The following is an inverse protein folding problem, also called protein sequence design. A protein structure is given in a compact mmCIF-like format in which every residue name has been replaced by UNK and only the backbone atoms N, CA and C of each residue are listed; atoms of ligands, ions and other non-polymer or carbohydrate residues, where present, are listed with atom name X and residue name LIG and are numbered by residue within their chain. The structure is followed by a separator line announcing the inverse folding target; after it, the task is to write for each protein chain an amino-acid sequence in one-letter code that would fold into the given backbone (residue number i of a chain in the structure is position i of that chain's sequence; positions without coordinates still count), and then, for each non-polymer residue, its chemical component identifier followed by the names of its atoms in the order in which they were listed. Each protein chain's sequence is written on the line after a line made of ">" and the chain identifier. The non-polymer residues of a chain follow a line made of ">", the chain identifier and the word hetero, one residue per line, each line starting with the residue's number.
data_IF_209491752283
#
_entry.id   IF_209491752283
#
_cell.length_a   1.000
_cell.length_b   1.000
_cell.length_c   1.000
_cell.angle_alpha   90.00
_cell.angle_beta   90.00
_cell.angle_gamma   90.00
#
_symmetry.space_group_name_H-M   'P 1'
#
loop_
_entity.id
_entity.type
_entity.pdbx_description
1 polymer ?
#
# COMPACT_ATOMS: atom_id res chain seq x y z
N UNK A 1 -7.47 -14.54 28.28
CA UNK A 1 -7.83 -14.18 27.88
C UNK A 1 -7.34 -15.04 27.20
N UNK A 2 -7.33 -15.43 26.59
CA UNK A 2 -7.34 -15.51 26.10
C UNK A 2 -7.66 -15.76 25.05
N UNK A 3 -8.12 -15.63 24.37
CA UNK A 3 -8.07 -15.94 23.24
C UNK A 3 -7.60 -15.22 22.47
N UNK A 4 -6.75 -15.00 22.71
CA UNK A 4 -6.12 -14.21 21.76
C UNK A 4 -5.69 -15.38 21.22
N UNK A 5 -4.93 -16.25 21.37
CA UNK A 5 -4.70 -17.53 21.16
C UNK A 5 -5.53 -18.23 19.30
N UNK A 6 -6.67 -18.03 19.85
CA UNK A 6 -7.59 -18.09 18.76
C UNK A 6 -7.46 -17.00 17.27
N UNK A 7 -7.39 -16.00 17.88
CA UNK A 7 -7.13 -15.21 17.04
C UNK A 7 -5.79 -15.43 15.85
N UNK A 8 -4.71 -16.18 16.34
CA UNK A 8 -3.73 -16.20 15.30
C UNK A 8 -4.01 -16.92 14.32
N UNK A 9 -5.30 -17.98 14.31
CA UNK A 9 -5.29 -18.82 13.33
C UNK A 9 -6.17 -17.64 12.17
N UNK A 10 -6.14 -16.74 12.44
CA UNK A 10 -7.42 -15.89 11.95
C UNK A 10 -6.16 -14.40 11.07
N UNK A 11 -5.29 -14.63 11.68
CA UNK A 11 -4.24 -13.21 11.78
C UNK A 11 -3.48 -13.51 10.61
N UNK A 12 -3.30 -13.03 9.34
CA UNK A 12 -2.79 -12.87 8.33
C UNK A 12 -1.42 -12.18 8.69
N UNK A 13 -0.40 -12.79 8.08
CA UNK A 13 1.12 -12.18 8.37
C UNK A 13 1.48 -11.84 6.67
N UNK A 14 1.98 -10.80 7.04
CA UNK A 14 2.91 -10.11 5.53
C UNK A 14 4.13 -9.80 5.69
N UNK A 15 5.31 -9.62 4.65
CA UNK A 15 6.13 -9.49 5.03
C UNK A 15 6.33 -7.56 4.45
N UNK A 16 6.54 -6.38 5.32
CA UNK A 16 6.89 -5.12 4.44
C UNK A 16 8.02 -5.28 4.49
N UNK A 17 9.33 -4.39 3.39
CA UNK A 17 10.33 -4.22 3.66
C UNK A 17 10.74 -3.53 4.94
N UNK A 18 11.48 -3.83 5.90
CA UNK A 18 12.26 -3.15 7.01
C UNK A 18 12.53 -1.55 6.67
N UNK A 19 13.79 -1.52 5.52
CA UNK A 19 14.14 -0.26 5.40
C UNK A 19 12.96 0.30 4.40
N UNK A 20 11.68 -0.29 3.92
CA UNK A 20 10.39 0.88 3.65
C UNK A 20 9.94 1.41 5.07
N UNK A 21 9.82 0.67 5.72
CA UNK A 21 9.12 0.81 7.77
C UNK A 21 9.82 1.91 7.79
N UNK A 22 11.38 2.10 7.62
CA UNK A 22 12.58 2.74 8.41
C UNK A 22 12.61 4.25 7.89
N UNK A 23 12.03 4.16 6.52
CA UNK A 23 13.25 5.28 5.85
C UNK A 23 12.45 6.53 6.37
N UNK A 24 13.20 7.62 6.99
CA UNK A 24 12.61 8.93 7.92
C UNK A 24 11.96 10.13 6.89
N UNK A 25 12.33 9.52 5.14
CA UNK A 25 12.11 10.78 4.51
C UNK A 25 10.53 10.11 4.05
N UNK A 26 9.74 9.17 4.26
CA UNK A 26 8.53 8.84 4.04
C UNK A 26 7.36 8.93 4.75
N UNK A 27 6.38 9.21 4.41
CA UNK A 27 5.15 10.24 5.57
C UNK A 27 4.87 8.86 6.13
N UNK A 28 4.17 9.19 7.07
CA UNK A 28 3.20 7.93 7.64
C UNK A 28 2.20 7.77 6.94
N UNK A 29 1.55 8.34 6.56
CA UNK A 29 0.53 8.25 5.29
C UNK A 29 0.89 7.20 4.48
N UNK A 30 2.13 7.12 3.73
CA UNK A 30 2.76 6.44 2.74
C UNK A 30 3.05 5.11 3.07
N UNK A 31 3.54 4.98 4.35
CA UNK A 31 3.77 3.46 4.94
C UNK A 31 2.85 3.52 4.71
N UNK A 32 1.97 3.04 6.24
CA UNK A 32 -0.12 3.09 6.05
C UNK A 32 -0.15 2.40 4.74
N UNK A 33 0.16 3.22 3.89
CA UNK A 33 -0.58 2.88 2.09
C UNK A 33 -0.19 1.96 1.51
N UNK A 34 0.99 1.54 1.78
CA UNK A 34 2.02 0.69 1.06
C UNK A 34 1.50 -0.81 1.97
N UNK A 35 2.06 -0.09 3.21
CA UNK A 35 1.88 -1.82 4.13
C UNK A 35 0.21 -2.47 3.41
N UNK A 36 -0.83 -1.66 3.77
CA UNK A 36 -2.03 -2.21 3.20
C UNK A 36 -1.72 -3.02 1.82
N UNK A 37 -1.07 -2.39 0.94
CA UNK A 37 -1.48 -3.27 -0.41
C UNK A 37 -0.11 -4.26 -0.53
N UNK A 38 0.92 -4.54 0.50
CA UNK A 38 1.95 -6.13 1.05
C UNK A 38 0.46 -6.90 1.62
N UNK A 39 -0.61 -6.56 1.95
CA UNK A 39 -2.09 -7.53 2.67
C UNK A 39 -2.43 -7.91 1.94
N UNK A 40 -2.27 -7.49 0.20
CA UNK A 40 -3.08 -8.29 -0.86
C UNK A 40 -2.75 -9.59 -1.55
N UNK A 41 -2.86 -10.21 -2.11
CA UNK A 41 -2.25 -11.39 -2.82
C UNK A 41 -2.07 -10.63 -4.34
N UNK A 42 -2.53 -9.35 -4.52
CA UNK A 42 -2.15 -8.94 -5.55
C UNK A 42 -0.88 -8.26 -5.51
N UNK A 43 -0.78 -7.73 -6.71
CA UNK A 43 0.30 -6.73 -7.33
C UNK A 43 0.49 -5.79 -7.92
N UNK A 44 -0.83 -5.66 -8.63
CA UNK A 44 -1.29 -4.38 -9.48
C UNK A 44 -2.57 -4.21 -9.21
N UNK A 45 -2.64 -2.26 -9.02
CA UNK A 45 -4.19 -2.09 -8.71
C UNK A 45 -4.46 -1.06 -9.68
N UNK A 46 -5.93 -0.44 -9.54
CA UNK A 46 -6.18 0.63 -10.08
C UNK A 46 -6.55 1.32 -9.25
N UNK A 47 -5.94 2.75 -9.11
CA UNK A 47 -5.73 3.86 -8.40
C UNK A 47 -7.35 4.35 -8.02
N UNK A 48 -7.95 4.44 -9.10
CA UNK A 48 -9.46 4.98 -8.72
C UNK A 48 -9.99 3.81 -7.65
N UNK A 49 -9.90 2.45 -8.11
CA UNK A 49 -10.39 1.64 -6.90
C UNK A 49 -9.84 1.86 -5.26
N UNK A 50 -8.51 1.67 -5.34
CA UNK A 50 -7.66 1.76 -4.05
C UNK A 50 -8.05 2.86 -3.49
N UNK A 51 -8.29 4.12 -4.13
CA UNK A 51 -8.77 5.09 -3.34
C UNK A 51 -9.83 4.70 -2.92
N UNK A 52 -11.05 4.41 -3.19
CA UNK A 52 -11.95 3.60 -2.82
C UNK A 52 -12.51 2.89 -1.19
N UNK A 53 -11.13 1.78 -1.87
CA UNK A 53 -10.80 0.89 -0.78
C UNK A 53 -10.52 1.47 0.82
N UNK A 54 -9.69 2.57 0.57
CA UNK A 54 -8.78 3.11 1.56
C UNK A 54 -9.52 4.29 2.20
N UNK A 55 -10.86 4.65 1.61
CA UNK A 55 -12.06 5.63 1.89
C UNK A 55 -11.27 7.23 1.87
N UNK A 56 -10.51 7.17 0.69
CA UNK A 56 -9.81 8.60 0.24
C UNK A 56 -10.00 8.85 -0.79
N UNK A 57 -9.74 10.59 -1.25
CA UNK A 57 -9.30 10.25 -2.56
C UNK A 57 -8.10 10.24 -3.76
N UNK A 58 -9.03 10.30 -4.97
CA UNK A 58 -7.70 9.92 -5.94
C UNK A 58 -6.56 10.64 -5.91
N UNK A 59 -6.91 12.17 -5.56
CA UNK A 59 -5.90 13.18 -5.58
C UNK A 59 -4.75 13.10 -4.19
N UNK A 60 -5.75 12.46 -2.88
CA UNK A 60 -4.24 12.09 -1.72
C UNK A 60 -3.56 11.07 -2.14
N UNK A 61 -4.38 10.23 -2.80
CA UNK A 61 -3.63 8.87 -2.92
C UNK A 61 -2.53 8.79 -3.96
N UNK A 62 -2.84 9.35 -5.39
CA UNK A 62 -1.83 9.91 -6.13
C UNK A 62 -0.43 10.57 -5.20
N UNK A 63 -0.80 11.74 -4.59
CA UNK A 63 0.66 11.98 -3.84
C UNK A 63 1.23 11.42 -3.03
N UNK A 64 0.42 10.16 -2.17
CA UNK A 64 1.25 9.23 -1.35
C UNK A 64 1.67 8.73 -2.09
N UNK A 65 1.32 7.95 -3.07
CA UNK A 65 2.00 6.82 -3.94
C UNK A 65 2.76 7.46 -5.15
N UNK A 66 3.26 8.75 -5.15
CA UNK A 66 4.20 9.40 -6.29
C UNK A 66 5.28 9.28 -5.08
N UNK A 67 5.10 9.43 -3.76
CA UNK A 67 6.18 9.41 -3.22
C UNK A 67 6.79 8.52 -3.35
N UNK A 68 6.35 7.13 -2.94
CA UNK A 68 6.47 5.92 -3.13
C UNK A 68 7.24 5.52 -4.66
N UNK A 69 6.80 6.13 -5.27
CA UNK A 69 7.50 5.98 -6.84
C UNK A 69 8.58 6.41 -6.57
N UNK A 70 8.99 7.25 -6.09
CA UNK A 70 10.15 8.12 -6.30
C UNK A 70 11.29 7.79 -5.73
N UNK A 71 11.15 6.06 -4.51
CA UNK A 71 11.87 6.24 -3.57
C UNK A 71 12.16 4.55 -3.90
N UNK A 72 11.35 3.97 -5.45
CA UNK A 72 11.18 2.68 -6.14
C UNK A 72 10.66 1.49 -5.59
N UNK A 73 9.80 2.12 -4.58
CA UNK A 73 8.74 0.73 -3.84
C UNK A 73 7.81 0.22 -4.28
N UNK A 74 7.53 1.12 -5.61
CA UNK A 74 5.93 1.43 -6.53
C UNK A 74 5.85 1.77 -7.41
N UNK A 75 5.57 1.56 -8.76
CA UNK A 75 5.46 1.82 -9.85
C UNK A 75 4.05 2.91 -10.07
N UNK A 76 3.87 3.44 -11.04
CA UNK A 76 2.70 4.43 -11.39
C UNK A 76 2.71 4.48 -12.56
N UNK A 77 1.99 4.00 -13.46
CA UNK A 77 1.91 4.50 -14.98
C UNK A 77 0.40 4.20 -15.33
N UNK A 78 0.07 5.04 -16.85
CA UNK A 78 -1.21 4.56 -17.26
C UNK A 78 -1.29 4.55 -18.34
N UNK A 79 -2.49 3.13 -18.07
CA UNK A 79 -2.65 1.96 -19.36
C UNK A 79 -4.44 2.74 -19.74
N UNK A 80 -4.52 2.99 -21.10
CA UNK A 80 -5.88 3.37 -21.37
C UNK A 80 -6.73 4.40 -20.67
N UNK A 81 -5.77 5.13 -19.90
CA UNK A 81 -6.37 6.48 -19.55
C UNK A 81 -6.75 6.07 -17.99
N UNK A 82 -6.37 4.90 -17.40
CA UNK A 82 -6.59 4.70 -16.44
C UNK A 82 -4.99 4.35 -15.31
N UNK A 83 -5.05 5.10 -14.13
CA UNK A 83 -3.45 4.64 -13.35
C UNK A 83 -3.43 3.77 -12.91
N UNK A 84 -1.99 3.19 -13.06
CA UNK A 84 -2.32 1.41 -12.71
C UNK A 84 -0.96 1.72 -11.53
N UNK A 85 -1.21 0.71 -10.45
CA UNK A 85 -0.23 1.15 -9.63
C UNK A 85 0.46 -0.83 -9.48
N UNK A 86 1.76 -0.67 -9.39
CA UNK A 86 2.39 -1.78 -9.41
C UNK A 86 3.27 -1.67 -8.01
N UNK A 87 3.37 -2.91 -7.16
CA UNK A 87 4.42 -2.98 -6.34
C UNK A 87 5.58 -3.41 -6.91
N UNK A 88 6.70 -3.05 -6.21
CA UNK A 88 7.74 -3.67 -6.92
C UNK A 88 8.44 -4.21 -6.04
#
# INVERSE_FOLDING_TARGET
>A
MVNLNRNNTRIRRTSVPTDLLLNPHLSNDAKAAVAILYTYDESRWILAEMARELHTTEEKLSKIFSELNEWGYLDIHCEDGVSVLTLL
#
